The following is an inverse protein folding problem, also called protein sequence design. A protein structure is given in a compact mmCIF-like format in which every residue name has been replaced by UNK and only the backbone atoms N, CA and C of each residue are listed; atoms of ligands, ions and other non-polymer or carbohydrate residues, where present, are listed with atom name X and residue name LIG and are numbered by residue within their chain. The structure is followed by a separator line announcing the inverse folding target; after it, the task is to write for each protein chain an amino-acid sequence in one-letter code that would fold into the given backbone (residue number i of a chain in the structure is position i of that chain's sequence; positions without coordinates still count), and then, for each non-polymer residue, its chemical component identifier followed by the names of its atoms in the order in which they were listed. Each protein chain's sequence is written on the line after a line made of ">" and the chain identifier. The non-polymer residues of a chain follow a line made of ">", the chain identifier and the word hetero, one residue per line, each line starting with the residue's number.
data_IF_518597008141
#
_entry.id   IF_518597008141
#
_cell.length_a   1.000
_cell.length_b   1.000
_cell.length_c   1.000
_cell.angle_alpha   90.00
_cell.angle_beta   90.00
_cell.angle_gamma   90.00
#
_symmetry.space_group_name_H-M   'P 1'
#
loop_
_entity.id
_entity.type
_entity.pdbx_description
1 polymer ?
#
# COMPACT_ATOMS: atom_id res chain seq x y z
N UNK A 1 -28.22 -25.23 -4.78
CA UNK A 1 -29.43 -25.59 -5.75
C UNK A 1 -30.29 -26.26 -5.12
N UNK A 2 -31.38 -25.37 -4.73
CA UNK A 2 -32.27 -26.00 -3.66
C UNK A 2 -33.80 -26.28 -4.39
N UNK A 3 -34.42 -27.64 -4.47
CA UNK A 3 -36.01 -27.76 -4.55
C UNK A 3 -37.22 -26.89 -3.65
N UNK A 4 -37.71 -26.13 -3.67
CA UNK A 4 -38.61 -25.49 -3.15
C UNK A 4 -40.09 -26.48 -3.21
N UNK A 5 -40.13 -26.29 -1.63
CA UNK A 5 -41.74 -27.41 -1.21
C UNK A 5 -42.89 -27.43 -2.67
N UNK A 6 -43.13 -26.24 -3.05
CA UNK A 6 -44.05 -26.13 -4.83
C UNK A 6 -43.63 -27.12 -5.46
N UNK A 7 -42.24 -27.20 -5.87
CA UNK A 7 -41.52 -28.28 -6.91
C UNK A 7 -40.58 -27.10 -7.95
N UNK A 8 -41.00 -25.70 -7.21
CA UNK A 8 -39.69 -24.99 -8.04
C UNK A 8 -38.28 -25.43 -8.11
N UNK A 9 -37.72 -24.56 -8.86
CA UNK A 9 -35.82 -25.16 -8.39
C UNK A 9 -35.24 -23.46 -8.42
N UNK A 10 -34.72 -23.38 -7.15
CA UNK A 10 -34.07 -22.46 -6.53
C UNK A 10 -32.43 -22.78 -7.06
N UNK A 11 -31.90 -21.31 -7.68
CA UNK A 11 -30.46 -21.31 -8.06
C UNK A 11 -29.89 -20.03 -7.29
N UNK A 12 -29.17 -20.42 -6.42
CA UNK A 12 -28.10 -19.39 -5.72
C UNK A 12 -26.75 -20.02 -5.54
N UNK A 13 -26.20 -18.18 -6.57
CA UNK A 13 -24.85 -18.79 -6.42
C UNK A 13 -24.12 -17.21 -6.09
N UNK A 14 -22.83 -17.07 -5.94
CA UNK A 14 -22.41 -16.13 -5.95
C UNK A 14 -21.12 -15.71 -6.76
N UNK A 15 -21.21 -14.65 -7.65
CA UNK A 15 -19.95 -14.56 -8.52
C UNK A 15 -18.75 -14.06 -7.87
N UNK A 16 -17.71 -15.04 -8.13
CA UNK A 16 -16.44 -14.97 -7.93
C UNK A 16 -16.22 -13.17 -8.41
N UNK A 17 -15.82 -12.17 -7.06
CA UNK A 17 -15.16 -10.85 -7.22
C UNK A 17 -13.60 -11.25 -6.69
N UNK A 18 -12.93 -10.20 -7.28
CA UNK A 18 -11.17 -10.29 -6.76
C UNK A 18 -11.89 -9.99 -5.11
N UNK A 19 -10.87 -10.42 -4.27
CA UNK A 19 -10.80 -10.26 -3.03
C UNK A 19 -10.66 -8.70 -2.15
N UNK A 20 -9.90 -8.18 -3.28
CA UNK A 20 -10.11 -6.80 -2.89
C UNK A 20 -9.60 -6.02 -4.37
N UNK A 21 -10.32 -4.80 -4.36
CA UNK A 21 -9.81 -3.82 -5.69
C UNK A 21 -9.40 -2.56 -4.77
N UNK A 22 -8.14 -1.95 -5.24
CA UNK A 22 -7.43 -0.61 -5.41
C UNK A 22 -8.22 0.74 -6.02
N UNK A 23 -9.05 0.89 -4.92
CA UNK A 23 -9.50 2.24 -6.05
C UNK A 23 -8.50 3.27 -6.02
N UNK A 24 -7.38 3.27 -4.82
CA UNK A 24 -7.24 4.63 -4.91
C UNK A 24 -5.31 4.43 -4.17
N UNK A 25 -4.48 4.40 -5.42
CA UNK A 25 -3.24 4.41 -5.11
C UNK A 25 -2.15 4.92 -4.24
N UNK A 26 -1.37 4.14 -3.56
CA UNK A 26 -0.62 4.62 -2.28
C UNK A 26 0.10 6.02 -3.06
N UNK A 27 0.29 7.08 -2.81
CA UNK A 27 1.15 8.73 -2.60
C UNK A 27 1.89 8.37 -1.84
N UNK A 28 3.30 8.11 -1.35
CA UNK A 28 3.94 8.52 -0.50
C UNK A 28 4.71 9.97 -1.36
N UNK A 29 5.57 11.03 -0.34
CA UNK A 29 6.58 12.02 -0.61
C UNK A 29 7.35 11.83 0.49
N UNK A 30 8.47 11.24 -0.19
CA UNK A 30 9.67 11.53 0.77
C UNK A 30 10.91 12.66 0.27
N UNK A 31 11.22 13.75 1.64
CA UNK A 31 11.99 14.54 1.45
C UNK A 31 13.18 14.65 2.37
N UNK A 32 14.05 15.15 1.83
CA UNK A 32 15.17 15.08 2.86
C UNK A 32 15.26 16.95 2.99
N UNK A 33 15.09 17.17 4.35
CA UNK A 33 14.46 18.50 4.70
C UNK A 33 15.48 19.22 5.16
N UNK A 34 16.90 18.85 5.49
CA UNK A 34 18.35 19.32 5.43
C UNK A 34 18.94 18.40 6.34
N UNK A 35 20.42 18.37 5.41
CA UNK A 35 21.70 17.66 6.03
C UNK A 35 22.84 18.82 6.19
N UNK A 36 23.57 18.12 7.79
CA UNK A 36 24.11 19.50 8.21
C UNK A 36 26.10 18.27 8.19
N UNK A 37 26.82 18.56 7.37
CA UNK A 37 27.72 17.79 7.57
C UNK A 37 28.78 19.22 7.92
N UNK A 38 29.68 18.39 9.29
CA UNK A 38 30.63 19.38 9.71
C UNK A 38 32.19 18.38 10.19
N UNK A 39 33.23 19.03 9.69
CA UNK A 39 34.94 18.67 10.02
C UNK A 39 34.87 18.45 11.62
N UNK A 40 35.63 18.10 12.03
CA UNK A 40 36.04 18.99 13.78
C UNK A 40 37.55 17.42 13.46
N UNK A 41 39.05 18.72 13.37
CA UNK A 41 40.46 18.52 13.11
C UNK A 41 40.46 17.73 14.45
N UNK A 42 40.60 17.04 14.62
CA UNK A 42 41.26 16.16 15.52
C UNK A 42 42.78 16.89 15.87
N UNK A 43 43.50 16.11 14.58
CA UNK A 43 45.11 16.49 15.06
C UNK A 43 45.68 15.78 13.22
N UNK A 44 46.48 17.15 12.94
CA UNK A 44 47.79 16.74 11.78
C UNK A 44 48.66 16.67 11.73
N UNK A 45 49.52 15.51 11.61
CA UNK A 45 51.36 15.61 11.52
C UNK A 45 51.41 16.06 10.16
N UNK A 46 52.47 17.46 10.11
CA UNK A 46 53.15 18.22 8.83
C UNK A 46 54.10 17.20 8.48
N UNK A 47 54.27 16.77 7.51
CA UNK A 47 55.56 16.00 6.98
C UNK A 47 56.25 16.39 5.65
N UNK A 48 56.13 18.00 5.81
CA UNK A 48 57.04 18.89 4.92
C UNK A 48 56.25 19.16 4.22
N UNK A 49 55.78 19.40 2.52
CA UNK A 49 54.84 19.82 2.14
C UNK A 49 53.84 19.35 2.19
N UNK A 50 53.63 18.06 2.85
CA UNK A 50 51.95 17.39 3.07
C UNK A 50 51.64 16.68 4.13
N UNK A 51 50.58 17.24 4.58
CA UNK A 51 50.14 16.58 6.06
C UNK A 51 49.29 15.79 5.53
N UNK A 52 50.00 14.49 7.37
CA UNK A 52 48.49 13.80 7.44
C UNK A 52 48.02 13.59 8.84
N UNK A 53 46.64 13.13 8.55
CA UNK A 53 45.95 13.85 9.63
C UNK A 53 44.16 12.83 9.76
N UNK A 54 43.80 12.68 11.06
CA UNK A 54 42.38 12.27 11.14
C UNK A 54 41.56 13.23 11.13
N UNK A 55 40.42 13.37 10.31
CA UNK A 55 39.32 14.26 10.05
C UNK A 55 38.50 13.06 10.35
N UNK A 56 37.65 13.40 11.51
CA UNK A 56 35.99 12.72 11.61
C UNK A 56 34.89 13.77 11.44
N UNK A 57 34.02 13.39 10.66
CA UNK A 57 32.97 14.44 10.25
C UNK A 57 32.07 14.28 11.17
N UNK A 58 31.02 15.24 12.11
CA UNK A 58 29.28 14.56 12.06
C UNK A 58 28.51 14.72 11.10
N UNK A 59 27.66 13.72 10.81
CA UNK A 59 26.72 14.25 9.77
C UNK A 59 25.75 14.39 11.10
N UNK A 60 24.29 14.97 10.23
CA UNK A 60 22.77 14.86 10.68
C UNK A 60 22.13 15.56 9.71
N UNK A 61 21.07 15.39 9.95
CA UNK A 61 19.95 15.41 8.89
C UNK A 61 18.65 15.57 9.38
N UNK A 62 17.86 15.41 8.59
CA UNK A 62 16.06 15.78 9.26
C UNK A 62 15.54 15.03 7.43
N UNK A 63 14.89 14.06 8.31
CA UNK A 63 14.32 13.48 6.84
C UNK A 63 12.37 13.57 7.21
N UNK A 64 11.77 14.11 5.93
CA UNK A 64 10.28 14.25 6.07
C UNK A 64 9.54 13.04 5.15
N UNK A 65 8.65 12.18 6.06
CA UNK A 65 7.77 11.26 5.17
C UNK A 65 6.64 11.63 5.52
N UNK A 66 5.90 11.23 4.19
CA UNK A 66 4.39 11.48 4.45
C UNK A 66 3.34 10.42 3.46
N UNK A 67 2.63 10.08 3.83
CA UNK A 67 1.74 9.28 2.35
C UNK A 67 0.59 9.66 2.98
N UNK A 68 -0.35 8.97 1.87
CA UNK A 68 -2.11 8.25 1.84
C UNK A 68 -2.23 7.27 1.09
N UNK A 69 -2.90 6.53 1.50
CA UNK A 69 -3.22 5.17 0.69
C UNK A 69 -2.18 3.79 1.31
N UNK A 70 -2.65 3.28 0.34
CA UNK A 70 -3.59 2.90 -0.67
C UNK A 70 -5.20 2.41 0.25
N UNK A 71 -6.20 2.92 -0.84
CA UNK A 71 -7.58 2.61 -0.37
C UNK A 71 -8.04 1.91 -0.90
N UNK A 72 -8.61 0.27 -0.08
CA UNK A 72 -8.85 -0.87 -0.91
C UNK A 72 -10.61 -0.81 -0.46
N UNK A 73 -11.20 -1.55 -1.40
CA UNK A 73 -12.50 -2.58 -1.16
C UNK A 73 -12.13 -3.47 -1.01
N UNK A 74 -12.89 -4.26 0.00
CA UNK A 74 -12.28 -5.24 0.33
C UNK A 74 -13.90 -6.18 0.43
N UNK A 75 -13.67 -7.82 0.77
CA UNK A 75 -14.50 -8.42 1.08
C UNK A 75 -16.04 -8.06 -0.09
N UNK A 76 -15.54 -7.90 -1.09
CA UNK A 76 -16.30 -7.69 -2.36
C UNK A 76 -17.21 -9.43 -2.58
N UNK A 77 -18.34 -9.01 -2.40
CA UNK A 77 -19.35 -9.87 -3.52
C UNK A 77 -20.67 -9.88 -3.62
N UNK A 78 -21.01 -10.86 -4.99
CA UNK A 78 -22.42 -10.15 -5.76
C UNK A 78 -22.82 -11.47 -5.78
N UNK A 79 -24.64 -11.58 -5.24
CA UNK A 79 -25.17 -12.69 -5.13
C UNK A 79 -26.50 -12.99 -6.13
N UNK A 80 -26.25 -14.05 -7.07
CA UNK A 80 -27.36 -14.10 -8.00
C UNK A 80 -28.43 -15.14 -7.26
N UNK A 81 -29.68 -14.82 -7.32
CA UNK A 81 -30.97 -15.64 -6.88
C UNK A 81 -31.82 -15.98 -8.51
N UNK A 82 -32.00 -16.73 -8.68
CA UNK A 82 -32.44 -17.13 -10.07
C UNK A 82 -33.64 -18.44 -9.97
N UNK A 83 -34.72 -18.08 -10.48
CA UNK A 83 -35.89 -19.26 -10.47
C UNK A 83 -36.53 -19.43 -11.88
N UNK A 84 -35.83 -20.35 -12.14
CA UNK A 84 -36.48 -20.79 -13.54
C UNK A 84 -38.18 -20.23 -14.34
N UNK A 85 -38.90 -20.87 -13.46
CA UNK A 85 -40.44 -20.85 -13.27
C UNK A 85 -40.65 -19.48 -13.17
N UNK A 86 -39.86 -18.61 -12.43
CA UNK A 86 -40.36 -17.08 -12.61
C UNK A 86 -39.22 -15.93 -12.69
N UNK A 87 -39.07 -15.99 -14.08
CA UNK A 87 -38.19 -15.08 -14.31
C UNK A 87 -38.27 -13.89 -14.34
N UNK A 88 -38.95 -13.18 -14.30
CA UNK A 88 -39.43 -12.16 -13.55
C UNK A 88 -38.61 -11.63 -12.10
N UNK A 89 -39.07 -12.45 -11.10
CA UNK A 89 -38.04 -12.45 -10.20
C UNK A 89 -36.73 -12.41 -9.89
N UNK A 90 -36.12 -12.66 -10.80
CA UNK A 90 -34.77 -12.37 -10.67
C UNK A 90 -33.99 -11.31 -10.07
N UNK A 91 -33.19 -11.58 -9.18
CA UNK A 91 -32.48 -10.72 -8.28
C UNK A 91 -30.76 -10.73 -8.12
N UNK A 92 -29.92 -9.78 -8.74
CA UNK A 92 -28.60 -9.54 -8.98
C UNK A 92 -28.07 -8.93 -7.29
#
# INVERSE_FOLDING_TARGET
>A
MNFLPNGEIEVVGEIGLPDSVELIPRKAYEKNIFKVKTQIPLFAIPLGPVSLGLVPFIEGGGDFEAGIGPGTLEQLSLGVKYNPDREEETTI
#
